data_IF_644827156600
#
_entry.id   IF_644827156600
#
_cell.length_a   1.000
_cell.length_b   1.000
_cell.length_c   1.000
_cell.angle_alpha   90.00
_cell.angle_beta   90.00
_cell.angle_gamma   90.00
#
_symmetry.space_group_name_H-M   'P 1'
#
loop_
_entity.id
_entity.type
_entity.pdbx_description
1 polymer ?
#
# COMPACT_ATOMS: atom_id res chain seq x y z
N UNK A 1 10.75 8.80 0.17
CA UNK A 1 9.50 8.34 0.26
C UNK A 1 9.13 9.00 -1.52
N UNK A 2 8.33 8.22 -2.12
CA UNK A 2 8.32 8.82 -3.55
C UNK A 2 6.56 8.73 -3.52
N UNK A 3 5.77 10.04 -4.11
CA UNK A 3 4.55 10.04 -4.41
C UNK A 3 4.49 10.43 -5.86
N UNK A 4 3.54 9.88 -6.44
CA UNK A 4 2.94 9.86 -7.56
C UNK A 4 0.98 10.22 -7.57
N UNK A 5 0.42 11.64 -8.29
CA UNK A 5 -1.08 11.99 -8.34
C UNK A 5 -1.07 11.23 -9.65
N UNK A 6 -1.86 10.44 -9.57
CA UNK A 6 -2.39 9.65 -11.11
C UNK A 6 -3.72 10.11 -11.10
N UNK A 7 -4.31 10.25 -12.29
CA UNK A 7 -5.75 10.40 -12.82
C UNK A 7 -5.73 9.65 -14.02
N UNK A 8 -7.08 8.74 -13.87
CA UNK A 8 -7.79 7.50 -15.07
C UNK A 8 -9.16 8.24 -15.20
N UNK A 9 -9.42 8.06 -16.39
CA UNK A 9 -10.61 8.16 -17.13
C UNK A 9 -11.05 6.81 -17.62
N UNK A 10 -12.71 7.21 -18.47
CA UNK A 10 -13.63 6.23 -18.66
C UNK A 10 -12.88 5.25 -19.82
N UNK A 11 -11.85 5.96 -20.71
CA UNK A 11 -11.31 5.49 -21.67
C UNK A 11 -10.31 4.70 -20.91
N UNK A 12 -9.96 4.90 -19.72
CA UNK A 12 -8.71 3.93 -19.59
C UNK A 12 -7.45 4.18 -19.30
N UNK A 13 -7.24 5.56 -20.17
CA UNK A 13 -6.28 6.53 -19.85
C UNK A 13 -5.67 6.91 -18.53
N UNK A 14 -4.61 6.94 -18.52
CA UNK A 14 -3.53 7.09 -17.09
C UNK A 14 -3.02 8.17 -17.20
N UNK A 15 -3.14 9.16 -16.64
CA UNK A 15 -2.32 10.49 -16.75
C UNK A 15 -1.48 10.55 -15.52
N UNK A 16 -0.11 10.90 -15.40
CA UNK A 16 0.69 10.93 -14.23
C UNK A 16 1.05 12.40 -13.94
N UNK A 17 0.80 12.99 -12.78
CA UNK A 17 1.14 14.03 -12.62
C UNK A 17 2.32 13.76 -11.16
N UNK A 18 3.91 13.59 -11.34
CA UNK A 18 4.53 13.44 -10.72
C UNK A 18 5.12 14.66 -9.65
N UNK A 19 4.91 14.14 -8.45
CA UNK A 19 5.44 15.08 -7.00
C UNK A 19 6.57 14.67 -6.88
N UNK A 20 7.57 15.54 -7.64
CA UNK A 20 8.95 14.95 -6.47
C UNK A 20 8.82 15.28 -5.31
N UNK A 21 8.62 14.40 -4.28
CA UNK A 21 8.97 15.34 -2.62
C UNK A 21 10.35 14.57 -2.48
N UNK A 22 11.48 15.15 -2.94
CA UNK A 22 13.17 15.02 -2.37
C UNK A 22 13.35 13.43 -2.36
N UNK A 23 13.73 13.04 -3.68
CA UNK A 23 14.70 11.52 -3.32
C UNK A 23 16.14 12.28 -3.41
N UNK A 24 16.81 11.92 -2.14
CA UNK A 24 18.38 12.26 -2.17
C UNK A 24 18.82 11.09 -3.12
N UNK A 25 19.87 11.76 -3.90
CA UNK A 25 20.47 10.70 -5.27
C UNK A 25 20.94 9.75 -4.57
N UNK A 26 20.28 8.03 -5.16
CA UNK A 26 20.87 7.36 -5.37
C UNK A 26 20.32 6.36 -6.57
N UNK A 27 21.18 6.88 -7.62
CA UNK A 27 21.10 6.28 -9.03
C UNK A 27 20.81 4.64 -9.14
N UNK A 28 19.84 4.65 -9.41
CA UNK A 28 19.75 3.41 -10.99
C UNK A 28 18.17 3.25 -11.21
N UNK A 29 17.58 3.54 -12.01
CA UNK A 29 16.16 3.45 -12.38
C UNK A 29 15.72 2.08 -12.63
N UNK A 30 16.74 0.94 -13.06
CA UNK A 30 16.01 -0.71 -13.33
C UNK A 30 16.43 -1.46 -11.82
N UNK A 31 16.53 -0.60 -10.51
CA UNK A 31 16.48 -0.98 -9.06
C UNK A 31 15.84 -0.69 -8.44
N UNK A 32 14.60 0.23 -8.95
CA UNK A 32 13.79 0.82 -8.13
C UNK A 32 12.32 0.22 -7.77
N UNK A 33 12.32 -0.93 -8.94
CA UNK A 33 10.94 -1.42 -8.42
C UNK A 33 11.16 -2.98 -7.61
N UNK A 34 12.24 -3.01 -6.82
CA UNK A 34 12.16 -4.16 -6.39
C UNK A 34 12.25 -4.21 -5.02
N UNK A 35 12.20 -2.83 -4.35
CA UNK A 35 12.13 -2.57 -2.73
C UNK A 35 11.40 -2.00 -2.27
N UNK A 36 9.77 -2.35 -2.82
CA UNK A 36 9.16 -1.57 -2.23
C UNK A 36 8.04 -2.45 -0.60
N UNK A 37 8.75 -2.02 0.50
CA UNK A 37 7.82 -2.48 1.59
C UNK A 37 6.13 -2.50 0.98
N UNK A 38 5.91 -1.16 1.07
CA UNK A 38 4.61 -1.05 1.22
C UNK A 38 4.51 -0.11 0.49
N UNK A 39 2.92 -0.39 -0.06
CA UNK A 39 2.36 1.08 -0.76
C UNK A 39 0.87 1.65 -0.05
N UNK A 40 0.59 3.29 0.34
CA UNK A 40 -0.02 3.88 0.29
C UNK A 40 -0.96 4.41 -0.70
N UNK A 41 -2.17 4.38 -0.67
CA UNK A 41 -3.26 4.72 -2.02
C UNK A 41 -3.94 5.36 -1.27
N UNK A 42 -3.58 6.75 -1.79
CA UNK A 42 -4.82 7.87 -1.18
C UNK A 42 -6.09 8.22 -2.00
N UNK A 43 -7.34 8.06 -1.89
CA UNK A 43 -8.47 7.98 -3.24
C UNK A 43 -8.57 10.00 -2.64
N UNK A 44 -8.58 10.42 -3.87
CA UNK A 44 -8.55 11.99 -4.07
C UNK A 44 -10.17 12.54 -5.15
N UNK A 45 -11.05 11.19 -5.52
CA UNK A 45 -12.08 11.33 -6.20
C UNK A 45 -12.62 10.32 -5.92
N UNK A 46 -14.55 10.21 -5.96
CA UNK A 46 -15.05 8.89 -5.39
C UNK A 46 -16.19 9.19 -6.96
N UNK A 47 -15.67 8.37 -8.39
CA UNK A 47 -16.06 7.75 -9.58
C UNK A 47 -17.46 7.52 -9.26
N UNK A 48 -18.52 7.85 -10.07
CA UNK A 48 -19.86 7.44 -9.99
C UNK A 48 -20.03 6.01 -10.01
N UNK A 49 -19.41 5.54 -10.83
CA UNK A 49 -19.03 4.36 -11.71
C UNK A 49 -18.25 3.80 -11.25
N UNK A 50 -17.73 2.11 -11.65
CA UNK A 50 -16.68 1.83 -11.48
C UNK A 50 -15.31 2.05 -10.91
N UNK A 51 -13.96 1.99 -11.12
CA UNK A 51 -12.86 2.54 -10.67
C UNK A 51 -12.40 1.79 -9.14
N UNK A 52 -13.23 0.92 -8.70
CA UNK A 52 -12.85 -0.11 -7.81
C UNK A 52 -11.23 -0.31 -7.65
N UNK A 53 -10.00 -0.93 -6.42
CA UNK A 53 -9.33 -1.40 -6.25
C UNK A 53 -9.46 -2.69 -5.90
N UNK A 54 -8.96 -3.80 -6.70
CA UNK A 54 -9.39 -5.12 -6.24
C UNK A 54 -8.02 -5.87 -6.42
N UNK A 55 -8.16 -6.69 -5.61
CA UNK A 55 -6.96 -8.21 -5.05
C UNK A 55 -7.42 -9.04 -5.50
N UNK A 56 -6.86 -9.77 -6.48
CA UNK A 56 -7.89 -10.96 -6.90
C UNK A 56 -7.28 -12.46 -6.36
N UNK A 57 -6.35 -12.32 -5.58
CA UNK A 57 -5.86 -13.53 -4.86
C UNK A 57 -6.49 -13.55 -3.46
N UNK A 58 -6.78 -12.38 -2.58
CA UNK A 58 -7.65 -12.36 -1.39
C UNK A 58 -8.81 -11.97 -1.84
N UNK A 59 -9.39 -12.05 -2.76
CA UNK A 59 -10.79 -12.11 -3.44
C UNK A 59 -11.67 -11.09 -2.54
N UNK A 60 -11.13 -9.77 -2.53
CA UNK A 60 -11.54 -8.36 -1.73
C UNK A 60 -11.68 -7.45 -3.14
N UNK A 61 -12.43 -6.15 -3.02
CA UNK A 61 -12.23 -5.30 -3.32
C UNK A 61 -12.40 -3.86 -2.85
N UNK A 62 -11.95 -2.94 -2.59
CA UNK A 62 -11.75 -1.25 -2.25
C UNK A 62 -12.35 -0.55 -3.22
N UNK A 63 -13.18 0.22 -2.63
CA UNK A 63 -14.10 1.31 -3.01
C UNK A 63 -13.32 2.50 -3.33
N UNK A 64 -13.48 3.76 -4.33
CA UNK A 64 -12.23 4.81 -4.33
C UNK A 64 -13.57 5.85 -3.84
N UNK A 65 -13.37 5.77 -2.25
CA UNK A 65 -14.27 6.93 -1.62
C UNK A 65 -12.66 7.97 -1.21
N UNK A 66 -13.70 9.41 -1.74
CA UNK A 66 -12.89 10.30 -1.76
C UNK A 66 -12.37 10.70 -0.07
N UNK A 67 -11.21 11.40 0.07
CA UNK A 67 -10.35 11.65 1.48
C UNK A 67 -10.40 9.48 2.30
N UNK A 68 -10.74 8.65 2.02
CA UNK A 68 -9.94 7.36 2.02
C UNK A 68 -8.67 7.43 1.72
N UNK A 69 -7.87 6.39 2.39
CA UNK A 69 -6.52 5.86 2.53
C UNK A 69 -6.78 4.18 2.10
N UNK A 70 -5.84 3.84 1.53
CA UNK A 70 -5.94 2.35 1.51
C UNK A 70 -4.63 1.72 1.69
N UNK A 71 -4.12 0.54 2.51
CA UNK A 71 -2.79 0.40 3.07
C UNK A 71 -2.38 -0.80 3.09
N UNK A 72 -1.52 -1.28 2.41
CA UNK A 72 -0.80 -2.94 2.28
C UNK A 72 0.65 -2.93 1.78
N UNK A 73 1.19 -4.07 2.56
CA UNK A 73 2.90 -4.32 2.23
C UNK A 73 2.65 -5.35 1.24
N UNK A 74 3.59 -4.35 0.38
CA UNK A 74 3.60 -5.09 -0.80
C UNK A 74 5.10 -7.19 -1.01
N UNK A 75 5.63 -6.81 0.25
CA UNK A 75 6.39 -8.18 0.77
C UNK A 75 6.34 -8.48 2.03
N UNK A 76 6.79 -10.06 1.92
CA UNK A 76 6.84 -10.59 3.81
C UNK A 76 8.18 -10.00 3.83
N UNK A 77 8.04 -10.66 5.52
CA UNK A 77 9.05 -10.13 6.44
C UNK A 77 10.50 -10.42 6.32
N UNK A 78 10.85 -11.58 5.11
CA UNK A 78 11.82 -11.59 4.83
C UNK A 78 12.79 -11.08 3.13
N UNK A 79 11.35 -10.39 2.73
CA UNK A 79 11.90 -9.72 1.62
C UNK A 79 11.15 -10.17 -0.01
N UNK A 80 10.54 -11.15 0.36
CA UNK A 80 9.80 -11.95 -0.49
C UNK A 80 8.70 -11.40 -1.40
N UNK A 81 8.35 -11.43 -2.39
CA UNK A 81 6.89 -10.81 -2.73
C UNK A 81 5.83 -11.34 -2.24
N UNK A 82 4.80 -10.76 -1.86
CA UNK A 82 3.48 -10.76 -1.56
C UNK A 82 2.58 -11.09 -2.60
N UNK A 83 2.39 -12.03 -3.15
CA UNK A 83 1.13 -12.41 -4.10
C UNK A 83 -0.62 -12.19 -3.75
N UNK A 84 -0.38 -12.71 -2.60
CA UNK A 84 -2.03 -12.31 -1.94
C UNK A 84 -2.18 -10.17 -2.21
N UNK A 85 -1.57 -9.48 -2.35
CA UNK A 85 -1.29 -8.41 -2.52
C UNK A 85 -1.43 -7.69 -4.25
N UNK A 86 -1.03 -8.70 -5.12
CA UNK A 86 -1.12 -8.30 -6.11
C UNK A 86 -2.96 -8.01 -6.79
N UNK A 87 -2.93 -6.75 -7.21
CA UNK A 87 -3.77 -6.10 -7.19
C UNK A 87 -4.15 -5.28 -8.69
N UNK A 88 -5.20 -4.88 -8.97
CA UNK A 88 -5.52 -3.95 -10.13
C UNK A 88 -6.94 -2.66 -9.89
N UNK A 89 -6.37 -1.99 -11.14
CA UNK A 89 -7.72 -0.84 -10.43
C UNK A 89 -8.75 -1.72 -11.79
N UNK A 90 -10.20 -1.50 -11.04
CA UNK A 90 -11.32 -1.79 -12.15
C UNK A 90 -10.87 -0.65 -13.08
N UNK A 91 -11.67 -1.10 -14.61
CA UNK A 91 -12.55 -0.01 -15.38
C UNK A 91 -13.13 1.15 -14.68
N UNK A 92 -12.94 2.68 -15.01
CA UNK A 92 -14.08 3.31 -14.84
C UNK A 92 -14.92 3.42 -15.78
N UNK A 93 -16.18 3.40 -15.48
CA UNK A 93 -17.70 3.21 -16.21
C UNK A 93 -17.93 4.80 -16.24
N UNK A 94 -18.50 5.74 -15.49
CA UNK A 94 -18.65 6.85 -15.54
C UNK A 94 -17.76 7.83 -13.75
N UNK A 95 -17.70 8.78 -14.73
CA UNK A 95 -16.77 9.90 -14.05
C UNK A 95 -15.32 9.70 -14.18
N UNK A 96 -14.30 10.40 -12.93
CA UNK A 96 -12.90 10.20 -12.90
C UNK A 96 -12.56 9.84 -11.55
N UNK A 97 -11.48 9.07 -11.73
CA UNK A 97 -10.70 8.92 -10.24
C UNK A 97 -9.34 9.65 -10.41
N UNK A 98 -9.09 9.93 -9.14
CA UNK A 98 -7.63 10.92 -8.96
C UNK A 98 -8.03 9.95 -7.29
N UNK A 99 -6.25 9.80 -7.78
CA UNK A 99 -5.44 9.02 -6.63
C UNK A 99 -4.05 9.56 -6.72
N UNK A 100 -3.52 9.46 -5.21
CA UNK A 100 -2.16 9.31 -5.11
C UNK A 100 -1.53 8.51 -4.60
N UNK A 101 -1.04 7.77 -4.87
CA UNK A 101 -0.04 6.36 -4.58
C UNK A 101 1.37 7.10 -3.59
N UNK A 102 1.86 6.67 -2.64
CA UNK A 102 2.87 6.48 -2.04
C UNK A 102 3.77 5.36 -1.82
N UNK A 103 4.74 4.94 -2.08
CA UNK A 103 5.54 4.05 -2.09
C UNK A 103 7.02 4.05 -0.90
N UNK A 104 6.95 3.26 0.13
CA UNK A 104 7.73 2.94 1.06
C UNK A 104 8.79 2.50 0.35
N UNK A 105 9.99 2.47 0.41
CA UNK A 105 11.36 1.91 0.11
C UNK A 105 11.42 0.90 1.14
N UNK A 106 12.39 -0.32 1.19
CA UNK A 106 12.56 -0.92 2.13
C UNK A 106 14.42 -0.82 2.78
N UNK A 107 15.20 0.61 1.54
CA UNK A 107 16.34 1.09 2.28
C UNK A 107 15.53 2.40 3.43
N UNK A 108 16.25 2.03 4.40
CA UNK A 108 16.18 2.97 5.71
C UNK A 108 15.07 2.55 6.57
N UNK A 109 14.70 1.36 6.72
CA UNK A 109 13.57 0.47 7.30
C UNK A 109 14.06 -0.11 8.17
N UNK A 110 15.47 -0.62 8.16
CA UNK A 110 16.02 -2.10 8.56
C UNK A 110 15.73 -1.77 10.48
N UNK A 111 15.47 -0.30 10.85
CA UNK A 111 15.28 -0.33 12.40
C UNK A 111 13.93 -0.12 12.90
N UNK A 112 12.92 -0.23 11.73
CA UNK A 112 11.63 0.44 11.84
C UNK A 112 11.28 -0.97 11.32
N UNK A 113 11.22 -1.78 10.92
CA UNK A 113 10.88 -2.84 10.12
C UNK A 113 12.27 -4.19 10.41
N UNK A 114 12.16 -4.65 11.29
CA UNK A 114 13.21 -6.08 11.48
C UNK A 114 12.92 -7.15 10.64
N UNK A 115 13.34 -8.04 10.30
CA UNK A 115 12.98 -9.04 9.47
C UNK A 115 12.56 -10.49 10.57
N UNK A 116 12.26 -10.84 9.80
CA UNK A 116 11.23 -12.16 10.70
C UNK A 116 12.56 -13.38 10.92
N UNK A 117 12.48 -14.20 12.07
CA UNK A 117 13.26 -15.04 12.39
C UNK A 117 13.20 -16.35 11.30
N UNK A 118 12.05 -16.45 10.88
CA UNK A 118 11.74 -17.40 9.44
C UNK A 118 10.77 -17.10 8.71
N UNK A 119 11.49 -17.27 7.46
CA UNK A 119 11.28 -17.30 5.99
C UNK A 119 10.04 -17.24 5.94
N UNK A 120 9.01 -17.75 6.64
CA UNK A 120 8.02 -18.00 5.90
C UNK A 120 6.74 -16.75 6.93
N UNK A 121 7.16 -15.84 7.85
CA UNK A 121 6.94 -15.04 8.43
C UNK A 121 6.28 -13.95 6.88
N UNK A 122 5.01 -13.70 7.79
CA UNK A 122 4.39 -12.71 6.96
C UNK A 122 3.77 -11.42 7.61
N UNK A 123 3.70 -10.52 6.83
CA UNK A 123 3.20 -8.97 7.22
C UNK A 123 2.07 -9.09 8.12
N UNK A 124 1.85 -8.85 8.87
CA UNK A 124 0.16 -8.73 9.94
C UNK A 124 -0.83 -7.48 9.40
N UNK A 125 -0.44 -6.89 8.93
CA UNK A 125 -1.38 -5.40 8.17
C UNK A 125 -1.11 -5.54 6.92
N UNK A 126 -2.18 -6.55 6.30
CA UNK A 126 -2.49 -6.31 5.22
C UNK A 126 -3.60 -5.85 5.69
N UNK A 127 -3.74 -4.39 4.86
CA UNK A 127 -5.12 -3.46 6.16
C UNK A 127 -6.36 -4.64 5.48
N UNK A 128 -7.32 -4.92 6.56
CA UNK A 128 -8.90 -5.01 6.41
C UNK A 128 -8.99 -5.74 5.46
N UNK A 129 -8.48 -6.53 4.97
CA UNK A 129 -8.79 -7.81 3.70
C UNK A 129 -9.99 -9.07 4.07
N UNK A 130 -10.38 -9.26 5.17
CA UNK A 130 -11.23 -9.83 5.82
C UNK A 130 -10.78 -11.35 6.58
N UNK A 131 -9.28 -10.90 6.49
CA UNK A 131 -8.66 -12.36 7.08
C UNK A 131 -8.31 -12.25 8.77
N UNK A 132 -8.83 -13.57 9.41
CA UNK A 132 -8.53 -13.87 10.47
C UNK A 132 -7.79 -12.91 11.72
N UNK A 133 -8.59 -12.10 12.52
CA UNK A 133 -7.74 -11.34 13.28
C UNK A 133 -6.69 -12.33 14.04
N UNK A 134 -5.35 -12.30 14.14
CA UNK A 134 -4.76 -13.08 14.93
C UNK A 134 -4.74 -12.50 16.90
N UNK A 135 -5.90 -13.69 17.06
CA UNK A 135 -6.25 -13.93 18.92
C UNK A 135 -5.50 -13.83 19.32
N UNK A 136 -4.07 -14.35 19.46
CA UNK A 136 -3.22 -14.14 20.42
C UNK A 136 -2.22 -13.18 20.53
N UNK A 137 -2.31 -11.67 19.98
CA UNK A 137 -1.21 -10.58 20.03
C UNK A 137 -1.47 -9.09 19.29
N UNK A 138 -2.75 -8.82 19.80
CA UNK A 138 -3.49 -7.61 19.68
C UNK A 138 -2.73 -6.49 19.50
N UNK A 139 -2.46 -5.29 17.96
CA UNK A 139 -1.34 -4.47 17.47
C UNK A 139 -1.34 -3.43 18.33
N UNK A 140 -0.96 -3.74 19.31
CA UNK A 140 0.41 -3.12 20.04
C UNK A 140 1.32 -3.03 20.21
N UNK A 141 2.67 -2.34 20.22
CA UNK A 141 3.95 -2.06 20.29
C UNK A 141 4.09 -3.20 21.34
N UNK A 142 4.95 -4.16 21.66
CA UNK A 142 5.27 -4.75 22.94
C UNK A 142 5.76 -4.14 24.12
N UNK A 143 6.03 -2.28 23.77
CA UNK A 143 6.27 -1.23 24.34
C UNK A 143 5.17 -0.85 25.08
N UNK A 144 3.81 -0.38 24.34
CA UNK A 144 2.69 0.66 24.82
C UNK A 144 2.13 -0.42 25.97
N UNK A 145 2.77 -0.39 27.39
CA UNK A 145 1.60 -1.26 28.47
C UNK A 145 0.43 -0.32 28.80
N UNK A 146 -0.87 -1.02 28.62
CA UNK A 146 -2.20 -0.38 28.94
C UNK A 146 -2.47 0.90 29.57
N UNK A 147 -2.51 2.05 29.04
CA UNK A 147 -2.73 3.12 29.84
C UNK A 147 -2.21 4.30 29.49
N UNK A 148 -2.15 5.13 28.65
CA UNK A 148 -1.51 6.45 28.43
C UNK A 148 -0.40 6.53 27.69
N UNK A 149 -0.29 7.32 26.59
CA UNK A 149 0.50 7.76 25.60
C UNK A 149 1.95 6.64 25.91
N UNK A 150 1.98 6.97 24.08
CA UNK A 150 3.09 6.25 23.61
C UNK A 150 3.68 7.48 22.85
N UNK A 151 5.20 7.75 23.59
CA UNK A 151 5.89 8.11 22.39
C UNK A 151 6.92 7.95 21.66
#
# INVERSE_FOLDING_TARGET
MYVEMLKRNIEGKMKIFKIEILDTEDSNPSTDIAYRIATVLFYLSTPEKGGYTVFNNVKTIAKSTKHDALFWYNLWRNGDRDLRTMHASCPILLGDKWFMISWIRERGQEFFRPCGLDPSMQERYVGDLGGPEPRKYPNISPYCKEGLYCE
#
